data_IF_030811057918
#
_entry.id   IF_030811057918
#
_cell.length_a   1.000
_cell.length_b   1.000
_cell.length_c   1.000
_cell.angle_alpha   90.00
_cell.angle_beta   90.00
_cell.angle_gamma   90.00
#
_symmetry.space_group_name_H-M   'P 1'
#
loop_
_entity.id
_entity.type
_entity.pdbx_description
1 polymer ?
#
# COMPACT_ATOMS: atom_id res chain seq x y z
N UNK A 1 -8.91 18.69 -1.50
CA UNK A 1 -7.64 17.73 -1.35
C UNK A 1 -6.43 17.64 -2.63
N UNK A 2 -5.47 18.22 -2.66
CA UNK A 2 -4.61 18.28 -3.74
C UNK A 2 -3.28 17.49 -3.26
N UNK A 3 -2.60 17.18 -2.02
CA UNK A 3 -1.70 16.55 -1.73
C UNK A 3 -1.66 15.12 -2.31
N UNK A 4 -2.21 14.13 -2.76
CA UNK A 4 -1.86 12.81 -3.21
C UNK A 4 -1.06 12.82 -4.40
N UNK A 5 -0.74 13.48 -5.07
CA UNK A 5 0.30 13.98 -6.65
C UNK A 5 0.84 15.15 -6.14
N UNK A 6 2.15 15.23 -6.96
CA UNK A 6 3.18 15.94 -6.46
C UNK A 6 3.25 16.88 -5.92
N UNK A 7 3.18 15.96 -4.57
CA UNK A 7 3.54 16.59 -3.46
C UNK A 7 5.06 16.39 -2.92
N UNK A 8 5.78 17.11 -1.69
CA UNK A 8 6.70 17.02 -1.80
C UNK A 8 7.33 17.18 -0.32
N UNK A 9 6.39 17.19 0.90
CA UNK A 9 6.29 17.74 1.59
C UNK A 9 5.37 16.70 2.84
N UNK A 10 6.29 16.17 3.52
CA UNK A 10 6.24 15.24 4.83
C UNK A 10 6.46 15.54 6.18
N UNK A 11 5.34 15.12 7.04
CA UNK A 11 5.44 15.91 8.26
C UNK A 11 5.88 14.91 9.01
N UNK A 12 6.67 14.95 9.84
CA UNK A 12 6.56 13.71 10.53
C UNK A 12 6.78 14.16 12.02
N UNK A 13 5.66 13.30 13.43
CA UNK A 13 5.58 13.99 14.32
C UNK A 13 5.81 12.92 15.66
N UNK A 14 6.27 13.74 16.33
CA UNK A 14 7.35 12.78 17.74
C UNK A 14 5.82 11.73 18.53
N UNK A 15 4.68 12.93 18.76
CA UNK A 15 3.49 11.74 19.28
C UNK A 15 1.87 12.22 18.98
N UNK A 16 1.22 11.15 19.43
CA UNK A 16 -0.23 11.58 18.52
C UNK A 16 -1.04 12.88 18.85
N UNK A 17 -0.56 13.48 19.97
CA UNK A 17 -0.94 14.19 20.63
C UNK A 17 -0.39 15.94 19.73
N UNK A 18 0.86 15.99 18.88
CA UNK A 18 1.32 16.70 18.33
C UNK A 18 0.52 16.85 16.73
N UNK A 19 0.27 15.54 16.52
CA UNK A 19 -0.28 14.73 15.19
C UNK A 19 -2.17 15.35 15.06
N UNK A 20 -2.56 15.22 15.91
CA UNK A 20 -4.00 16.00 16.30
C UNK A 20 -4.21 17.21 16.13
N UNK A 21 -2.74 18.04 16.66
CA UNK A 21 -3.00 19.58 17.13
C UNK A 21 -2.46 19.63 15.73
N UNK A 22 -1.89 19.28 14.60
CA UNK A 22 -1.37 19.87 13.53
C UNK A 22 -0.09 20.29 14.10
N UNK A 23 0.80 20.66 15.20
CA UNK A 23 2.08 21.21 15.77
C UNK A 23 3.23 20.32 16.70
N UNK A 24 4.29 20.80 16.45
CA UNK A 24 5.40 20.54 16.99
C UNK A 24 5.77 19.59 15.74
N UNK A 25 5.39 19.60 14.46
CA UNK A 25 6.21 18.77 13.25
C UNK A 25 7.57 18.94 12.53
N UNK A 26 8.05 17.98 12.33
CA UNK A 26 9.17 18.06 11.40
C UNK A 26 9.13 17.74 10.00
N UNK A 27 9.21 18.92 9.40
CA UNK A 27 9.26 18.85 7.76
C UNK A 27 10.19 18.39 6.85
N UNK A 28 9.85 17.60 6.28
CA UNK A 28 10.88 16.79 4.98
C UNK A 28 10.57 16.85 4.22
N UNK A 29 11.12 18.08 3.10
CA UNK A 29 11.36 18.13 1.73
C UNK A 29 11.77 17.37 0.97
N UNK A 30 11.27 16.62 0.04
CA UNK A 30 11.49 15.92 -0.85
C UNK A 30 12.14 15.95 -1.87
N UNK A 31 13.06 15.59 -2.82
CA UNK A 31 13.92 16.00 -3.71
C UNK A 31 12.90 15.70 -5.01
N UNK A 32 12.30 14.67 -4.49
CA UNK A 32 11.37 14.49 -5.77
C UNK A 32 9.62 14.29 -5.60
N UNK A 33 9.12 14.89 -6.09
CA UNK A 33 7.75 14.82 -5.80
C UNK A 33 6.85 13.06 -6.06
N UNK A 34 6.14 12.86 -5.39
CA UNK A 34 5.39 11.52 -5.69
C UNK A 34 4.33 11.45 -6.38
N UNK A 35 3.41 10.25 -6.30
CA UNK A 35 2.38 9.91 -7.05
C UNK A 35 1.99 9.08 -6.20
N UNK A 36 0.79 9.46 -6.10
CA UNK A 36 -0.69 8.48 -5.22
C UNK A 36 -0.57 8.82 -3.87
N UNK A 37 -0.49 7.85 -3.14
CA UNK A 37 -1.13 7.68 -1.87
C UNK A 37 -0.41 6.27 -1.30
N UNK A 38 0.30 5.58 -1.62
CA UNK A 38 0.45 4.06 -1.21
C UNK A 38 2.10 4.35 -0.69
N UNK A 39 2.26 4.97 -0.11
CA UNK A 39 3.77 5.48 0.81
C UNK A 39 3.60 4.32 2.21
N UNK A 40 4.83 3.95 1.98
CA UNK A 40 5.34 3.44 3.69
C UNK A 40 6.65 4.15 4.21
N UNK A 41 6.71 4.49 5.51
CA UNK A 41 7.56 4.19 5.87
C UNK A 41 8.39 3.08 6.74
N UNK A 42 9.66 2.24 6.48
CA UNK A 42 10.08 1.24 6.93
C UNK A 42 11.49 1.81 6.91
N UNK A 43 12.14 1.13 8.38
CA UNK A 43 13.55 1.32 8.78
C UNK A 43 14.01 2.82 8.72
N UNK A 44 13.45 3.57 9.11
CA UNK A 44 13.87 5.49 9.45
C UNK A 44 13.57 5.69 7.54
N UNK A 45 13.28 5.32 6.87
CA UNK A 45 13.02 5.35 5.25
C UNK A 45 11.96 5.78 5.03
N UNK A 46 11.32 6.04 4.16
CA UNK A 46 10.23 6.80 3.35
C UNK A 46 10.23 5.84 2.00
N UNK A 47 9.28 4.95 1.67
CA UNK A 47 9.29 4.14 0.38
C UNK A 47 8.29 5.29 -0.41
N UNK A 48 8.52 5.73 -1.82
CA UNK A 48 7.34 5.90 -2.36
C UNK A 48 7.58 5.74 -3.97
N UNK A 49 6.41 6.27 -4.92
CA UNK A 49 6.80 6.51 -6.26
C UNK A 49 7.02 7.67 -6.90
N UNK A 50 7.97 7.79 -7.63
CA UNK A 50 8.33 9.24 -8.09
C UNK A 50 7.04 9.63 -9.15
N UNK A 51 6.85 10.65 -8.82
CA UNK A 51 5.90 11.32 -9.87
C UNK A 51 6.09 10.83 -11.49
N UNK A 52 5.22 10.79 -12.67
CA UNK A 52 5.38 10.43 -13.39
C UNK A 52 6.49 9.55 -14.08
N UNK A 53 6.73 8.11 -13.36
CA UNK A 53 7.70 7.26 -13.30
C UNK A 53 7.03 6.03 -12.88
N UNK A 54 7.52 5.01 -12.87
CA UNK A 54 7.30 3.37 -12.49
C UNK A 54 8.74 3.30 -11.68
N UNK A 55 9.58 4.34 -11.11
CA UNK A 55 10.18 4.82 -10.37
C UNK A 55 10.17 4.51 -8.44
N UNK A 56 10.54 3.43 -8.14
CA UNK A 56 10.50 3.98 -6.39
C UNK A 56 11.74 4.54 -5.50
N UNK A 57 11.59 5.38 -4.94
CA UNK A 57 12.53 5.88 -4.41
C UNK A 57 12.35 5.44 -2.70
N UNK A 58 13.48 5.31 -2.14
CA UNK A 58 14.11 5.35 -0.86
C UNK A 58 14.54 6.73 -0.16
N UNK A 59 13.84 7.40 0.46
CA UNK A 59 14.29 8.22 1.02
C UNK A 59 15.04 8.44 2.38
N UNK A 60 15.71 8.46 3.33
CA UNK A 60 15.87 8.48 5.04
C UNK A 60 16.20 9.79 5.55
N UNK A 61 14.58 9.60 6.62
CA UNK A 61 14.79 10.58 7.29
C UNK A 61 15.63 11.06 8.05
N UNK A 62 16.86 10.64 8.53
CA UNK A 62 17.70 11.42 9.28
C UNK A 62 18.87 12.21 8.64
N UNK A 63 18.98 10.98 7.58
CA UNK A 63 20.19 11.80 6.40
C UNK A 63 19.90 12.86 5.68
N UNK A 64 18.20 12.89 5.76
CA UNK A 64 17.34 13.59 4.81
C UNK A 64 17.58 13.72 3.20
N UNK A 65 18.02 12.34 3.04
CA UNK A 65 18.63 12.42 1.42
C UNK A 65 17.99 11.07 0.64
N UNK A 66 18.52 10.64 -0.53
CA UNK A 66 17.61 9.54 -0.97
C UNK A 66 18.74 9.27 -1.24
N UNK A 67 18.45 7.61 -0.68
CA UNK A 67 19.94 7.01 -0.92
C UNK A 67 19.56 5.73 -1.75
N UNK A 68 18.66 5.55 -2.23
CA UNK A 68 18.81 4.31 -3.28
C UNK A 68 17.12 4.96 -4.04
N UNK A 69 17.29 5.39 -5.89
CA UNK A 69 16.33 4.46 -6.80
C UNK A 69 16.31 4.08 -7.71
N UNK A 70 14.93 3.06 -7.92
CA UNK A 70 15.36 1.99 -8.81
C UNK A 70 13.93 1.71 -9.64
N UNK A 71 13.87 1.56 -10.48
CA UNK A 71 13.06 1.10 -11.58
C UNK A 71 11.97 -0.17 -11.25
N UNK A 72 10.66 -0.65 -11.28
CA UNK A 72 9.99 -1.21 -11.51
C UNK A 72 9.87 -1.58 -12.48
N UNK A 73 10.46 -2.74 -13.20
CA UNK A 73 10.62 -3.11 -14.55
C UNK A 73 9.08 -3.28 -14.95
N UNK A 74 8.60 -2.74 -16.12
CA UNK A 74 7.00 -2.98 -16.87
C UNK A 74 5.93 -2.25 -15.90
N UNK A 75 5.89 -1.66 -14.59
CA UNK A 75 4.93 -1.44 -13.69
C UNK A 75 4.42 -0.18 -14.76
N UNK A 76 2.93 0.01 -14.56
CA UNK A 76 2.33 1.13 -14.83
C UNK A 76 2.01 2.14 -14.07
N UNK A 77 2.39 3.72 -14.50
CA UNK A 77 2.31 4.85 -13.69
C UNK A 77 1.57 5.61 -14.71
N UNK A 78 0.76 7.29 -13.69
CA UNK A 78 0.28 7.87 -14.34
C UNK A 78 -0.94 7.87 -14.52
N UNK A 79 -1.78 7.01 -13.66
CA UNK A 79 -3.18 6.31 -14.22
C UNK A 79 -2.95 5.82 -15.24
N UNK A 80 -2.08 4.73 -15.62
CA UNK A 80 -2.29 3.96 -15.94
C UNK A 80 -3.32 2.39 -15.70
N UNK A 81 -3.01 2.30 -14.47
CA UNK A 81 -4.02 0.93 -13.95
C UNK A 81 -4.36 1.64 -12.35
N UNK A 82 -4.34 2.44 -12.10
CA UNK A 82 -4.72 2.60 -10.53
C UNK A 82 -5.78 1.65 -9.95
N UNK A 83 -6.04 2.06 -8.77
CA UNK A 83 -6.90 1.69 -7.92
C UNK A 83 -8.07 2.23 -8.37
N UNK A 84 -9.48 1.82 -8.09
CA UNK A 84 -10.85 2.30 -8.60
C UNK A 84 -11.24 3.85 -8.46
N UNK A 85 -10.26 4.41 -7.62
CA UNK A 85 -10.81 5.78 -7.13
C UNK A 85 -9.50 6.36 -8.03
N UNK A 86 -8.63 6.19 -9.02
CA UNK A 86 -7.60 6.52 -9.56
C UNK A 86 -6.73 7.37 -8.71
N UNK A 87 -6.38 8.50 -8.63
CA UNK A 87 -5.37 9.28 -8.23
C UNK A 87 -4.20 9.18 -8.38
N UNK A 88 -3.37 9.05 -9.34
CA UNK A 88 -2.25 8.04 -9.71
C UNK A 88 -1.75 7.24 -8.48
N UNK A 89 -2.38 6.21 -8.27
CA UNK A 89 -2.27 5.36 -7.07
C UNK A 89 -1.97 4.11 -7.66
N UNK A 90 -1.75 4.23 -9.10
CA UNK A 90 -0.55 2.80 -9.68
C UNK A 90 0.63 1.61 -9.28
N UNK A 91 1.17 2.39 -8.50
CA UNK A 91 2.17 1.66 -7.26
C UNK A 91 1.65 2.22 -5.76
N UNK A 92 1.59 0.57 -4.99
CA UNK A 92 1.14 0.65 -3.52
C UNK A 92 2.62 -0.13 -2.83
N UNK A 93 2.65 0.60 -1.99
CA UNK A 93 4.05 0.06 -0.97
C UNK A 93 4.08 -0.14 0.02
N UNK A 94 3.85 -1.81 0.62
CA UNK A 94 3.35 -2.19 1.99
C UNK A 94 4.09 -3.00 2.69
N UNK A 95 4.15 -2.72 3.62
CA UNK A 95 4.89 -3.84 4.82
C UNK A 95 4.38 -4.39 5.64
N UNK A 96 4.68 -5.56 5.54
CA UNK A 96 3.99 -6.90 6.53
C UNK A 96 5.09 -7.53 7.47
N UNK A 97 5.18 -8.34 8.07
CA UNK A 97 6.05 -9.53 9.11
C UNK A 97 6.97 -9.86 8.22
N UNK A 98 6.90 -9.99 6.83
CA UNK A 98 7.93 -10.40 6.16
C UNK A 98 8.84 -9.61 5.20
N UNK A 99 8.24 -8.28 5.16
CA UNK A 99 8.92 -7.20 4.69
C UNK A 99 8.46 -5.96 3.67
N UNK A 100 9.61 -5.47 2.97
CA UNK A 100 9.07 -4.56 1.91
C UNK A 100 8.41 -5.15 0.42
N UNK A 101 6.84 -4.70 0.25
CA UNK A 101 6.83 -5.20 -0.97
C UNK A 101 6.25 -4.07 -1.84
N UNK A 102 5.73 -4.21 -3.17
CA UNK A 102 5.46 -3.10 -4.12
C UNK A 102 4.18 -4.04 -5.02
N UNK A 103 2.82 -3.52 -4.77
CA UNK A 103 1.57 -3.86 -5.54
C UNK A 103 1.76 -2.72 -6.51
N UNK A 104 1.35 -3.03 -7.84
CA UNK A 104 1.68 -2.43 -9.19
C UNK A 104 0.90 -3.39 -10.39
N UNK A 105 0.71 -2.98 -11.49
CA UNK A 105 0.20 -3.68 -12.76
C UNK A 105 1.58 -3.18 -13.62
N UNK A 106 1.37 -4.17 -14.51
CA UNK A 106 1.83 -4.38 -16.10
C UNK A 106 1.10 -4.35 -17.03
N UNK A 107 1.38 -4.00 -18.15
CA UNK A 107 0.83 -4.54 -19.32
C UNK A 107 0.31 -5.58 -20.07
N UNK A 108 2.03 -6.51 -19.55
CA UNK A 108 1.87 -7.76 -20.02
C UNK A 108 0.86 -8.74 -19.33
N UNK A 109 0.22 -7.88 -18.08
CA UNK A 109 -0.80 -8.79 -17.27
C UNK A 109 -2.05 -8.13 -17.36
N UNK A 110 -2.10 -7.71 -18.24
CA UNK A 110 -3.30 -6.82 -18.84
C UNK A 110 -3.94 -5.84 -17.81
N UNK A 111 -3.01 -5.46 -16.86
CA UNK A 111 -3.84 -3.93 -15.62
C UNK A 111 -4.24 -5.36 -14.39
N UNK A 112 -4.06 -6.30 -14.36
CA UNK A 112 -4.21 -7.43 -13.34
C UNK A 112 -3.02 -6.74 -12.16
N UNK A 113 -2.93 -6.97 -10.75
CA UNK A 113 -2.41 -6.69 -9.83
C UNK A 113 -0.97 -7.93 -10.09
N UNK A 114 0.16 -7.51 -9.80
CA UNK A 114 1.24 -7.67 -9.58
C UNK A 114 1.67 -7.86 -8.32
N UNK A 115 1.77 -8.27 -7.56
CA UNK A 115 2.92 -8.40 -6.00
C UNK A 115 4.47 -8.99 -6.45
N UNK A 116 5.12 -7.77 -5.85
CA UNK A 116 6.47 -8.20 -6.00
C UNK A 116 7.54 -8.15 -3.99
N UNK A 117 7.79 -8.86 -3.97
CA UNK A 117 8.91 -8.71 -2.83
C UNK A 117 10.03 -7.87 -3.09
N UNK A 118 10.43 -6.62 -2.45
CA UNK A 118 11.57 -5.97 -2.57
C UNK A 118 12.50 -6.25 -1.08
N UNK A 119 14.02 -6.00 -2.07
CA UNK A 119 15.06 -5.69 -1.02
C UNK A 119 14.79 -4.35 -0.58
N UNK A 120 14.48 -4.17 0.81
CA UNK A 120 14.30 -2.78 1.36
C UNK A 120 15.85 -2.10 1.60
N UNK A 121 16.72 -2.96 0.94
CA UNK A 121 18.31 -1.87 0.72
C UNK A 121 18.49 -1.44 -0.42
N UNK A 122 18.71 -2.35 -2.15
CA UNK A 122 18.58 -2.31 -2.92
C UNK A 122 17.63 -1.91 -4.17
N UNK A 123 16.13 -1.71 -3.63
CA UNK A 123 15.27 -1.52 -3.96
C UNK A 123 15.14 -3.03 -5.26
N UNK A 124 15.80 -4.08 -5.29
CA UNK A 124 15.62 -5.16 -6.24
C UNK A 124 13.92 -6.25 -6.02
N UNK A 125 13.70 -6.40 -6.83
CA UNK A 125 12.60 -7.39 -6.98
C UNK A 125 13.27 -8.50 -6.71
N UNK A 126 12.81 -9.33 -5.54
CA UNK A 126 13.37 -10.33 -5.52
C UNK A 126 12.64 -11.37 -5.86
N UNK A 127 11.27 -11.40 -6.06
CA UNK A 127 10.23 -12.22 -6.73
C UNK A 127 8.70 -11.20 -6.74
N UNK A 128 8.01 -12.58 -7.97
CA UNK A 128 6.84 -11.27 -8.26
C UNK A 128 6.34 -12.62 -8.63
N UNK A 129 4.72 -12.04 -8.78
CA UNK A 129 3.10 -12.97 -8.59
C UNK A 129 2.41 -12.02 -9.23
N UNK A 130 1.74 -12.57 -10.28
CA UNK A 130 0.52 -12.04 -10.61
C UNK A 130 -0.48 -12.83 -10.36
N UNK A 131 -1.37 -12.21 -9.66
CA UNK A 131 -2.36 -12.29 -8.89
C UNK A 131 -3.68 -12.81 -9.95
N UNK A 132 -4.15 -12.10 -11.13
CA UNK A 132 -5.20 -12.08 -11.61
C UNK A 132 -6.54 -11.50 -11.25
N UNK A 133 -6.27 -10.41 -10.74
CA UNK A 133 -7.37 -9.64 -10.05
C UNK A 133 -7.04 -8.05 -10.76
N UNK A 134 -7.75 -7.39 -11.52
CA UNK A 134 -7.98 -6.78 -12.46
C UNK A 134 -7.72 -5.13 -11.11
N UNK A 135 -6.58 -4.53 -11.31
CA UNK A 135 -6.01 -3.37 -10.16
C UNK A 135 -7.24 -2.15 -9.89
N UNK A 136 -7.90 -1.77 -11.45
CA UNK A 136 -8.91 -1.23 -11.32
C UNK A 136 -10.14 -1.24 -11.22
N UNK A 137 -10.40 -2.59 -10.38
CA UNK A 137 -11.50 -3.09 -9.90
C UNK A 137 -11.19 -2.84 -8.45
N UNK A 138 -10.20 -2.96 -7.87
CA UNK A 138 -9.70 -3.15 -6.57
C UNK A 138 -9.51 -1.66 -5.92
N UNK A 139 -10.68 -1.48 -4.86
CA UNK A 139 -10.86 -0.53 -3.95
C UNK A 139 -9.40 -0.05 -3.25
N UNK A 140 -8.47 -0.53 -2.36
CA UNK A 140 -7.34 -0.92 -1.99
C UNK A 140 -6.99 -2.10 -1.60
N UNK A 141 -5.71 -2.13 -1.28
CA UNK A 141 -5.38 -3.43 -0.46
C UNK A 141 -4.06 -3.43 0.42
N UNK A 142 -3.73 -4.25 1.32
CA UNK A 142 -2.80 -4.68 2.10
C UNK A 142 -2.44 -6.29 2.15
N UNK A 143 -0.91 -5.91 2.65
CA UNK A 143 -0.42 -7.36 2.87
C UNK A 143 -0.28 -7.69 4.39
N UNK A 144 -0.89 -8.98 5.08
CA UNK A 144 -0.61 -9.44 6.19
C UNK A 144 0.27 -11.11 5.62
N UNK A 145 1.49 -11.33 6.58
CA UNK A 145 2.17 -12.58 6.71
C UNK A 145 2.55 -13.10 4.92
N UNK A 146 2.30 -12.22 4.12
CA UNK A 146 3.06 -12.30 3.03
C UNK A 146 1.18 -12.75 1.84
N UNK A 147 0.26 -12.39 2.72
CA UNK A 147 -1.00 -12.50 1.88
C UNK A 147 -1.18 -11.36 1.38
N UNK A 148 -1.99 -11.06 -0.09
CA UNK A 148 -2.49 -9.73 -0.29
C UNK A 148 -3.84 -10.19 -0.45
N UNK A 149 -4.63 -8.66 0.58
CA UNK A 149 -5.68 -8.81 1.03
C UNK A 149 -6.19 -8.09 -0.05
N UNK A 150 -7.31 -7.38 -0.90
CA UNK A 150 -7.71 -6.96 -1.62
C UNK A 150 -9.22 -6.38 -1.45
N UNK A 151 -10.23 -4.89 -1.36
CA UNK A 151 -11.53 -4.73 -1.25
C UNK A 151 -11.56 -4.55 -2.59
N UNK A 152 -13.04 -5.02 -2.73
CA UNK A 152 -13.69 -4.84 -4.04
C UNK A 152 -14.46 -3.34 -3.73
N UNK A 153 -13.97 -2.28 -3.23
CA UNK A 153 -14.84 -1.36 -3.48
C UNK A 153 -14.05 -0.04 -2.45
N UNK A 154 -13.97 1.15 -3.33
CA UNK A 154 -13.05 2.47 -1.83
C UNK A 154 -14.76 3.21 -1.64
N UNK A 155 -15.81 2.81 -2.26
CA UNK A 155 -16.88 3.27 -1.64
C UNK A 155 -17.55 2.86 -0.53
N UNK A 156 -18.67 3.35 -0.09
CA UNK A 156 -19.55 2.72 1.02
C UNK A 156 -20.31 0.92 0.70
N UNK A 157 -20.10 0.45 1.94
CA UNK A 157 -20.36 -1.18 1.69
C UNK A 157 -18.65 -2.08 0.71
N UNK A 158 -17.89 -1.60 0.72
CA UNK A 158 -16.37 -2.20 0.38
C UNK A 158 -16.91 -3.24 1.92
N UNK A 159 -15.93 -4.33 0.90
CA UNK A 159 -15.54 -5.65 2.03
C UNK A 159 -14.22 -6.23 1.36
N UNK A 160 -13.38 -6.89 2.36
CA UNK A 160 -12.38 -7.70 1.54
C UNK A 160 -12.45 -8.81 1.43
N UNK A 161 -12.31 -8.94 -0.39
CA UNK A 161 -13.14 -9.82 -1.15
C UNK A 161 -12.10 -11.26 -1.85
N UNK A 162 -10.64 -10.56 -1.47
CA UNK A 162 -9.90 -11.25 -2.22
C UNK A 162 -8.68 -11.58 -1.93
N UNK A 163 -8.72 -12.75 -1.38
CA UNK A 163 -6.76 -12.63 -0.92
C UNK A 163 -6.14 -13.52 -1.73
N UNK A 164 -4.67 -13.24 -2.09
CA UNK A 164 -3.73 -13.83 -2.68
C UNK A 164 -2.88 -14.47 -1.92
N UNK A 165 -2.29 -15.70 -1.70
CA UNK A 165 -1.15 -16.30 -0.89
C UNK A 165 -0.23 -16.17 -1.36
N UNK A 166 1.14 -15.73 -1.77
CA UNK A 166 1.81 -15.71 -2.15
C UNK A 166 3.17 -16.71 -1.65
N UNK A 167 2.93 -18.19 -0.88
CA UNK A 167 3.63 -19.16 -0.70
C UNK A 167 2.81 -20.21 -1.40
N UNK A 168 1.70 -20.29 -1.81
CA UNK A 168 1.49 -21.24 -2.61
C UNK A 168 0.80 -20.69 -3.86
N UNK A 169 0.93 -19.57 -4.08
CA UNK A 169 0.77 -18.93 -5.42
C UNK A 169 -0.36 -18.98 -5.80
N UNK A 170 -1.77 -19.47 -4.92
CA UNK A 170 -3.17 -19.49 -5.15
C UNK A 170 -3.53 -18.04 -4.68
N UNK A 171 -5.14 -18.24 -4.94
CA UNK A 171 -6.10 -17.20 -4.65
C UNK A 171 -7.56 -17.86 -4.15
N UNK A 172 -8.14 -17.01 -2.91
CA UNK A 172 -9.57 -17.16 -3.10
C UNK A 172 -10.16 -15.83 -2.89
N UNK A 173 -11.36 -16.20 -3.03
CA UNK A 173 -12.83 -14.90 -2.95
C UNK A 173 -13.09 -14.96 -1.50
N UNK A 174 -13.04 -13.82 -0.78
CA UNK A 174 -13.76 -14.10 0.77
C UNK A 174 -14.65 -12.83 1.25
N UNK A 175 -15.42 -12.73 2.03
CA UNK A 175 -16.04 -12.16 2.23
C UNK A 175 -16.16 -11.31 3.29
N UNK A 176 -14.92 -10.64 3.92
CA UNK A 176 -14.96 -10.17 5.28
C UNK A 176 -15.41 -8.91 5.07
N UNK A 177 -16.87 -8.42 6.06
CA UNK A 177 -16.94 -7.09 6.24
C UNK A 177 -15.96 -6.49 6.52
N UNK A 178 -16.11 -5.08 5.93
CA UNK A 178 -14.97 -3.96 5.76
C UNK A 178 -15.94 -2.37 6.33
N UNK A 179 -15.91 -1.93 7.33
CA UNK A 179 -17.24 -0.77 7.63
C UNK A 179 -16.34 0.46 7.03
N UNK A 180 -16.50 1.09 5.94
CA UNK A 180 -16.59 2.10 5.42
C UNK A 180 -17.25 3.16 5.53
N UNK A 181 -16.47 3.94 6.66
CA UNK A 181 -17.68 4.61 7.96
C UNK A 181 -17.94 6.12 6.51
N UNK A 182 -16.73 6.74 5.97
CA UNK A 182 -16.53 7.94 5.38
C UNK A 182 -16.80 7.74 3.67
N UNK A 183 -16.84 6.69 3.63
CA UNK A 183 -17.49 6.00 1.56
C UNK A 183 -16.44 6.60 0.89
N UNK A 184 -15.22 6.84 1.19
CA UNK A 184 -13.72 7.03 0.21
C UNK A 184 -12.69 6.81 0.40
N UNK A 185 -12.29 5.63 0.52
CA UNK A 185 -11.10 5.02 0.72
C UNK A 185 -10.32 5.84 -0.16
N UNK A 186 -9.18 6.08 0.12
CA UNK A 186 -7.41 6.48 -0.58
C UNK A 186 -6.35 5.70 -0.24
N UNK A 187 -6.51 4.96 0.69
CA UNK A 187 -5.09 4.49 1.23
C UNK A 187 -5.74 3.36 2.52
N UNK A 188 -5.33 2.40 2.25
CA UNK A 188 -5.20 1.54 3.64
C UNK A 188 -3.75 0.56 3.58
N UNK A 189 -2.90 1.19 4.91
CA UNK A 189 -2.28 0.77 5.20
C UNK A 189 -1.96 -0.79 6.42
N UNK A 190 -1.67 -1.62 6.40
CA UNK A 190 -1.19 -2.45 7.64
C UNK A 190 -0.28 -1.57 8.23
N UNK A 191 0.01 -2.07 9.31
CA UNK A 191 1.75 -1.98 10.72
C UNK A 191 1.31 -2.79 11.11
N UNK A 192 2.39 -3.69 10.78
CA UNK A 192 2.45 -5.43 11.82
C UNK A 192 2.65 -5.22 12.98
N UNK A 193 3.21 -3.99 13.85
CA UNK A 193 3.65 -3.79 15.28
C UNK A 193 2.70 -3.71 15.65
N UNK A 194 1.55 -3.11 15.01
CA UNK A 194 0.20 -2.74 15.74
C UNK A 194 -0.92 -3.42 15.89
N UNK A 195 -0.96 -4.11 14.45
CA UNK A 195 -2.01 -5.10 14.28
C UNK A 195 -2.85 -4.14 13.77
N UNK A 196 -3.08 -2.82 13.33
CA UNK A 196 -4.36 -2.26 12.49
C UNK A 196 -4.20 -1.28 10.84
N UNK A 197 -5.01 -1.38 10.94
CA UNK A 197 -5.19 -0.51 9.54
C UNK A 197 -4.96 0.75 9.51
N UNK A 198 -4.38 1.64 9.13
CA UNK A 198 -4.30 3.15 8.83
C UNK A 198 -5.23 2.82 7.42
N UNK A 199 -5.86 4.25 7.55
CA UNK A 199 -6.58 4.63 6.68
C UNK A 199 -6.90 6.25 6.12
N UNK A 200 -6.80 6.51 5.25
CA UNK A 200 -7.21 7.69 4.90
C UNK A 200 -8.88 7.72 3.75
N UNK A 201 -9.56 8.02 4.92
CA UNK A 201 -11.33 8.31 3.97
C UNK A 201 -12.10 9.40 4.18
N UNK A 202 -12.12 9.96 2.89
CA UNK A 202 -12.75 11.22 2.40
C UNK A 202 -12.23 12.39 3.68
N UNK A 203 -10.87 12.23 3.73
CA UNK A 203 -10.69 13.46 4.70
C UNK A 203 -10.20 13.10 6.24
N UNK A 204 -10.51 11.93 6.23
CA UNK A 204 -10.78 11.46 8.11
C UNK A 204 -9.57 10.37 8.04
N UNK A 205 -8.48 10.77 8.61
CA UNK A 205 -8.04 9.14 9.00
C UNK A 205 -8.39 8.88 10.66
N UNK A 206 -8.28 7.38 9.69
CA UNK A 206 -9.04 6.06 10.40
C UNK A 206 -8.00 5.12 10.69
N UNK A 207 -8.42 4.50 12.08
CA UNK A 207 -7.47 3.23 12.44
C UNK A 207 -8.36 2.00 12.75
N UNK A 208 -8.21 1.08 12.16
CA UNK A 208 -9.19 -0.53 11.82
C UNK A 208 -8.05 -1.20 13.10
N UNK A 209 -8.38 -1.89 13.55
CA UNK A 209 -8.02 -3.17 14.56
C UNK A 209 -7.85 -4.42 13.48
N UNK A 210 -7.21 -5.10 13.75
CA UNK A 210 -7.07 -6.61 12.56
C UNK A 210 -7.35 -7.64 13.76
N UNK A 211 -8.14 -8.24 13.25
CA UNK A 211 -8.15 -9.52 14.12
C UNK A 211 -7.73 -10.67 13.18
N UNK A 212 -6.87 -11.14 12.87
CA UNK A 212 -6.36 -12.54 12.54
C UNK A 212 -7.27 -13.74 13.09
N UNK A 213 -7.82 -14.50 12.51
CA UNK A 213 -8.10 -16.19 12.99
C UNK A 213 -7.01 -17.73 12.35
N UNK A 214 -6.66 -18.03 13.07
CA UNK A 214 -5.89 -19.10 12.83
C UNK A 214 -6.94 -20.37 12.69
N UNK A 215 -7.66 -20.86 11.66
CA UNK A 215 -8.05 -21.58 11.29
C UNK A 215 -7.64 -23.25 11.25
N UNK A 216 -7.59 -23.83 12.03
CA UNK A 216 -7.23 -25.05 12.27
C UNK A 216 -7.92 -26.40 11.28
N UNK A 217 -7.62 -26.28 9.95
CA UNK A 217 -8.75 -27.38 9.24
C UNK A 217 -8.35 -28.93 10.08
N UNK A 218 -8.85 -29.34 10.63
CA UNK A 218 -8.26 -30.60 10.96
C UNK A 218 -8.78 -31.84 9.57
N UNK A 219 -8.28 -32.30 9.27
CA UNK A 219 -8.69 -32.97 8.41
C UNK A 219 -10.22 -34.32 8.91
N UNK A 220 -11.21 -33.91 7.91
CA UNK A 220 -12.27 -34.95 7.65
C UNK A 220 -13.42 -33.85 8.37
N UNK A 221 -13.28 -32.39 8.32
CA UNK A 221 -14.80 -31.32 7.82
C UNK A 221 -14.56 -31.01 6.35
N UNK A 222 -16.18 -31.16 6.06
CA UNK A 222 -17.00 -32.07 4.95
C UNK A 222 -16.47 -30.76 3.96
#
# INVERSE_FOLDING_TARGET
MDGYYKGRRVLEFRTLGDFIKGQNFIQHLLPQPWAGTGHVVYNGSLFYNKYQSNVVVKYHFRSRSVLVQRSLPGAGYNNTFPYSWGGFSDMDFMVDESGLWAVYTTNQNAGNIVVSRLDPHTLEVVRSWDTGYPKRSAGEAFMICGVLYVTNSHLAGAKVYFAYFTNTSSYEYTDVPFHNQYSHISMLDYNPRERALYTWNNGHQVLYNVTLFHVISTAGDP
#
